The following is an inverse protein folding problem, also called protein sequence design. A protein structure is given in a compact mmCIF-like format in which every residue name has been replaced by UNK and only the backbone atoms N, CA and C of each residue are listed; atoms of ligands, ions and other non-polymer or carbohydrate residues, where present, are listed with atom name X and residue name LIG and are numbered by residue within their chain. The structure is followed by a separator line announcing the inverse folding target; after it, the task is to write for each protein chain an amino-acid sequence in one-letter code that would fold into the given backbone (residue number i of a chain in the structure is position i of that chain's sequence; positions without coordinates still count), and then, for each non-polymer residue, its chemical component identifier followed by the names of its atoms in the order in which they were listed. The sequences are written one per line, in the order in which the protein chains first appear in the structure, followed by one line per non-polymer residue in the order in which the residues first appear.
data_IF_106345220899
#
_entry.id   IF_106345220899
#
_cell.length_a   1.000
_cell.length_b   1.000
_cell.length_c   1.000
_cell.angle_alpha   90.00
_cell.angle_beta   90.00
_cell.angle_gamma   90.00
#
_symmetry.space_group_name_H-M   'P 1'
#
loop_
_entity.id
_entity.type
_entity.pdbx_description
1 polymer ?
#
# COMPACT_ATOMS: atom_id res chain seq x y z
N UNK A 1 -2.70 -13.22 20.14
CA UNK A 1 -3.35 -14.11 21.50
C UNK A 1 -2.72 -13.88 23.03
N UNK A 2 -1.43 -13.89 23.43
CA UNK A 2 -0.79 -13.93 24.09
C UNK A 2 -1.16 -12.71 25.33
N UNK A 3 -1.21 -11.31 24.08
CA UNK A 3 -0.30 -10.04 24.61
C UNK A 3 -1.44 -9.64 25.19
N UNK A 4 -2.93 -9.82 24.44
CA UNK A 4 -4.31 -9.17 25.64
C UNK A 4 -4.77 -9.73 26.58
N UNK A 5 -4.77 -11.27 26.71
CA UNK A 5 -5.06 -11.85 27.47
C UNK A 5 -4.12 -11.77 28.85
N UNK A 6 -2.38 -11.87 28.52
CA UNK A 6 -1.90 -10.94 29.64
C UNK A 6 -2.52 -9.68 30.18
N UNK A 7 -2.75 -8.99 29.34
CA UNK A 7 -3.14 -7.32 29.78
C UNK A 7 -4.90 -6.98 30.31
N UNK A 8 -5.60 -8.65 30.21
CA UNK A 8 -6.84 -8.62 31.13
C UNK A 8 -6.08 -9.32 32.44
N UNK A 9 -5.60 -10.69 32.07
CA UNK A 9 -5.02 -11.11 33.78
C UNK A 9 -4.50 -9.90 34.61
N UNK A 10 -3.95 -8.61 33.94
CA UNK A 10 -3.04 -7.52 35.02
C UNK A 10 -4.06 -6.62 35.02
N UNK A 11 -5.16 -6.77 35.15
CA UNK A 11 -6.19 -6.17 35.64
C UNK A 11 -6.93 -4.28 34.63
N UNK A 12 -6.18 -4.76 33.34
CA UNK A 12 -6.43 -3.47 32.48
C UNK A 12 -7.75 -3.43 31.78
N UNK A 13 -8.30 -2.35 32.45
CA UNK A 13 -9.77 -2.18 31.79
C UNK A 13 -9.84 -2.29 30.17
N UNK A 14 -11.10 -2.27 29.50
CA UNK A 14 -11.04 -2.37 28.33
C UNK A 14 -10.14 -1.35 27.15
N UNK A 15 -10.75 0.07 27.99
CA UNK A 15 -10.28 0.83 26.81
C UNK A 15 -8.50 0.77 27.08
N UNK A 16 -8.01 0.64 28.34
CA UNK A 16 -6.63 0.58 28.51
C UNK A 16 -6.19 -0.60 27.49
N UNK A 17 -6.42 -1.49 27.15
CA UNK A 17 -6.59 -2.62 26.19
C UNK A 17 -6.43 -2.32 25.24
N UNK A 18 -7.65 -1.35 24.70
CA UNK A 18 -7.96 -0.91 23.08
C UNK A 18 -6.65 -0.38 22.88
N UNK A 19 -6.64 1.25 23.42
CA UNK A 19 -5.81 2.00 23.30
C UNK A 19 -4.03 1.69 23.35
N UNK A 20 -4.11 0.83 24.71
CA UNK A 20 -2.35 0.31 25.00
C UNK A 20 -1.98 -0.91 24.46
N UNK A 21 -2.54 -1.71 23.61
CA UNK A 21 -2.01 -3.16 23.50
C UNK A 21 -2.61 -3.03 22.37
N UNK A 22 -4.30 -3.08 22.02
CA UNK A 22 -4.16 -3.16 20.22
C UNK A 22 -3.81 -2.85 19.58
N UNK A 23 -4.28 -1.10 19.49
CA UNK A 23 -3.68 -0.40 18.69
C UNK A 23 -2.26 -0.21 18.18
N UNK A 24 -1.32 -0.37 19.17
CA UNK A 24 0.63 -0.41 19.02
C UNK A 24 0.12 -1.55 18.45
N UNK A 25 0.07 -3.10 18.89
CA UNK A 25 0.20 -4.23 17.87
C UNK A 25 -0.64 -4.29 16.89
N UNK A 26 -1.45 -3.69 16.16
CA UNK A 26 -2.14 -3.18 14.92
C UNK A 26 -1.63 -2.66 13.97
N UNK A 27 -0.70 -1.56 14.79
CA UNK A 27 -0.28 -0.25 13.83
C UNK A 27 0.87 -0.99 12.35
N UNK A 28 1.82 -1.65 13.00
CA UNK A 28 2.06 -2.67 11.80
C UNK A 28 1.47 -2.95 10.45
N UNK A 29 0.61 -3.63 10.74
CA UNK A 29 -0.45 -4.29 9.65
C UNK A 29 -1.24 -3.06 9.08
N UNK A 30 -1.12 -1.76 9.81
CA UNK A 30 -2.11 -0.66 9.71
C UNK A 30 -1.73 -0.62 8.71
N UNK A 31 -0.19 0.02 8.40
CA UNK A 31 0.49 0.22 7.65
C UNK A 31 0.74 0.05 6.29
N UNK A 32 0.67 -1.34 6.17
CA UNK A 32 0.82 -2.49 5.52
C UNK A 32 -0.20 -2.22 4.47
N UNK A 33 -1.58 -2.13 5.13
CA UNK A 33 -2.57 -1.93 4.55
C UNK A 33 -3.13 -0.53 3.95
N UNK A 34 -2.55 0.29 4.54
CA UNK A 34 -2.31 2.22 4.01
C UNK A 34 -1.47 1.96 2.52
N UNK A 35 -0.17 1.57 2.39
CA UNK A 35 0.68 0.96 1.44
C UNK A 35 -0.44 0.14 0.18
N UNK A 36 -0.66 -0.93 0.80
CA UNK A 36 -1.81 -1.80 -0.48
C UNK A 36 -2.47 -1.17 -0.96
N UNK A 37 -3.25 -0.05 -0.23
CA UNK A 37 -4.68 0.92 -1.04
C UNK A 37 -3.92 1.51 -1.55
N UNK A 38 -2.44 2.47 -1.45
CA UNK A 38 -2.37 3.17 -2.17
C UNK A 38 -2.33 2.80 -3.28
N UNK A 39 -1.32 1.41 -3.39
CA UNK A 39 -0.59 0.73 -4.37
C UNK A 39 -2.44 0.60 -5.58
N UNK A 40 -3.18 0.31 -4.89
CA UNK A 40 -3.92 -0.31 -5.72
C UNK A 40 -5.03 0.94 -6.26
N UNK A 41 -4.71 2.02 -5.52
CA UNK A 41 -5.34 3.75 -5.93
C UNK A 41 -4.65 3.78 -7.54
N UNK A 42 -3.30 3.95 -7.45
CA UNK A 42 -2.57 3.94 -8.52
C UNK A 42 -2.53 3.14 -9.72
N UNK A 43 -3.01 1.02 -9.76
CA UNK A 43 -3.98 0.20 -10.36
C UNK A 43 -5.45 0.82 -10.75
N UNK A 44 -5.89 1.56 -10.27
CA UNK A 44 -7.24 2.25 -10.38
C UNK A 44 -7.09 2.88 -11.57
N UNK A 45 -6.15 4.30 -11.43
CA UNK A 45 -5.65 5.09 -12.22
C UNK A 45 -5.06 4.68 -13.51
N UNK A 46 -4.45 3.28 -13.53
CA UNK A 46 -4.17 3.31 -14.33
C UNK A 46 -5.16 2.85 -15.19
N UNK A 47 -6.08 2.17 -15.10
CA UNK A 47 -7.08 1.48 -15.64
C UNK A 47 -8.26 2.58 -15.84
N UNK A 48 -8.28 3.93 -15.23
CA UNK A 48 -9.09 4.78 -15.71
C UNK A 48 -8.20 5.93 -16.87
N UNK A 49 -6.70 5.70 -17.26
CA UNK A 49 -6.37 5.67 -18.46
C UNK A 49 -7.16 5.16 -19.32
N UNK A 50 -7.89 3.66 -19.49
CA UNK A 50 -8.49 2.64 -20.24
C UNK A 50 -9.43 3.38 -21.04
N UNK A 51 -9.98 4.38 -20.31
CA UNK A 51 -11.84 5.10 -20.03
C UNK A 51 -11.66 6.07 -20.32
N UNK A 52 -10.55 6.88 -20.87
CA UNK A 52 -10.41 8.28 -21.19
C UNK A 52 -10.60 9.07 -20.29
N UNK A 53 -10.48 8.80 -18.99
CA UNK A 53 -10.50 9.44 -17.76
C UNK A 53 -9.75 10.47 -17.39
N UNK A 54 -8.21 10.06 -18.07
CA UNK A 54 -7.25 10.95 -17.67
C UNK A 54 -6.52 9.80 -16.61
N UNK A 55 -5.02 9.55 -16.34
CA UNK A 55 -4.11 8.96 -15.53
C UNK A 55 -2.90 8.69 -16.22
N UNK A 56 -2.09 7.34 -14.60
CA UNK A 56 -0.80 6.73 -15.23
C UNK A 56 -0.93 5.96 -16.27
N UNK A 57 -1.82 5.10 -17.05
CA UNK A 57 -1.74 4.43 -17.81
C UNK A 57 -2.25 5.62 -18.96
N UNK A 58 -2.86 6.41 -19.40
CA UNK A 58 -3.02 7.24 -20.44
C UNK A 58 -1.71 7.31 -21.29
N UNK A 59 -1.06 7.39 -21.00
CA UNK A 59 0.37 7.19 -22.02
C UNK A 59 0.34 6.05 -22.60
N UNK A 60 0.76 4.85 -22.02
CA UNK A 60 0.77 3.19 -22.45
C UNK A 60 -0.70 3.66 -23.15
N UNK A 61 -2.05 3.50 -23.19
CA UNK A 61 -2.90 3.07 -23.70
C UNK A 61 -2.50 4.12 -25.33
N UNK A 62 -2.76 5.02 -24.77
CA UNK A 62 -2.41 6.29 -26.33
C UNK A 62 -1.39 6.01 -26.99
N UNK A 63 -0.54 5.94 -26.63
CA UNK A 63 0.82 6.15 -27.48
C UNK A 63 1.34 4.29 -27.45
N UNK A 64 1.30 3.42 -26.77
CA UNK A 64 1.90 2.22 -26.95
C UNK A 64 0.73 1.67 -27.63
N UNK A 65 -0.44 1.41 -27.17
CA UNK A 65 -1.38 0.22 -27.10
C UNK A 65 -2.23 0.62 -28.56
N UNK A 66 -2.97 1.55 -28.49
CA UNK A 66 -3.47 2.30 -29.72
C UNK A 66 -2.76 2.47 -31.37
N UNK A 67 -1.48 3.13 -31.04
CA UNK A 67 -0.76 2.84 -32.12
C UNK A 67 0.19 1.72 -31.94
N UNK A 68 -0.03 0.85 -31.73
CA UNK A 68 1.02 -0.57 -31.71
C UNK A 68 2.28 -0.72 -31.34
N UNK A 69 2.71 0.38 -30.72
CA UNK A 69 3.94 0.72 -30.78
C UNK A 69 4.37 -0.03 -29.36
N UNK A 70 4.36 -1.06 -29.18
CA UNK A 70 5.72 -2.10 -28.06
C UNK A 70 6.41 -1.45 -27.34
N UNK A 71 7.35 -0.81 -28.27
CA UNK A 71 8.55 0.12 -26.91
C UNK A 71 7.93 0.85 -26.23
N UNK A 72 6.74 1.56 -26.70
CA UNK A 72 6.33 2.59 -25.47
C UNK A 72 5.82 2.04 -24.69
N UNK A 73 4.72 1.00 -25.27
CA UNK A 73 3.93 0.63 -24.31
C UNK A 73 5.16 0.00 -22.58
N UNK A 74 5.96 -0.72 -23.23
CA UNK A 74 6.95 -1.71 -22.25
C UNK A 74 7.52 -0.65 -21.00
N UNK A 75 8.21 0.71 -21.88
CA UNK A 75 8.67 1.55 -21.08
C UNK A 75 7.53 2.34 -20.07
N UNK A 76 6.49 2.36 -20.35
CA UNK A 76 5.15 3.30 -19.95
C UNK A 76 4.80 2.14 -18.43
N UNK A 77 4.74 0.59 -18.69
CA UNK A 77 4.24 -0.25 -17.49
C UNK A 77 5.84 -0.38 -16.70
N UNK A 78 7.23 -0.18 -16.93
CA UNK A 78 8.52 -0.17 -16.40
C UNK A 78 8.19 0.74 -15.50
N UNK A 79 7.81 2.25 -15.61
CA UNK A 79 7.98 2.99 -14.63
C UNK A 79 6.37 2.96 -14.05
N UNK A 80 5.54 2.76 -14.20
CA UNK A 80 4.28 2.24 -13.04
C UNK A 80 4.73 1.04 -12.26
N UNK A 81 5.57 0.21 -13.30
CA UNK A 81 6.27 -0.75 -12.01
C UNK A 81 7.36 0.01 -11.03
N UNK A 82 7.95 0.67 -11.52
CA UNK A 82 9.28 1.06 -10.81
C UNK A 82 8.67 2.29 -9.31
N UNK A 83 7.16 3.03 -10.02
CA UNK A 83 6.61 3.77 -9.24
C UNK A 83 5.67 3.13 -8.03
N UNK A 84 5.21 1.88 -8.31
CA UNK A 84 4.22 1.36 -7.22
C UNK A 84 5.53 0.68 -6.42
N UNK A 85 6.94 -0.17 -7.00
CA UNK A 85 7.81 -0.48 -5.97
C UNK A 85 8.60 0.23 -5.40
N UNK A 86 8.92 1.34 -5.91
CA UNK A 86 9.12 2.80 -4.50
C UNK A 86 8.05 2.42 -3.51
N UNK A 87 6.78 2.79 -3.76
CA UNK A 87 5.81 2.83 -2.74
C UNK A 87 6.27 1.47 -1.42
N UNK A 88 6.31 0.41 -2.29
CA UNK A 88 6.25 -0.77 -1.72
C UNK A 88 7.46 -0.86 -0.31
N UNK A 89 8.64 -0.39 -0.91
CA UNK A 89 9.91 -0.69 -0.15
C UNK A 89 9.73 0.59 0.81
N UNK A 90 9.22 1.87 0.43
CA UNK A 90 8.97 2.34 1.45
C UNK A 90 7.82 2.30 2.81
N UNK A 91 6.86 1.60 2.15
CA UNK A 91 5.99 1.22 2.66
C UNK A 91 6.05 0.03 3.91
N UNK A 92 7.14 -0.97 3.47
CA UNK A 92 7.74 -2.29 4.13
C UNK A 92 9.04 -1.42 4.93
N UNK A 93 9.57 -0.83 4.48
CA UNK A 93 10.42 0.35 5.45
C UNK A 93 9.85 1.22 6.76
N UNK A 94 8.60 1.10 6.52
CA UNK A 94 8.23 2.36 7.70
C UNK A 94 7.45 0.96 8.76
N UNK A 95 6.79 -0.43 7.82
CA UNK A 95 6.20 -1.76 8.82
C UNK A 95 7.13 -2.19 9.33
N UNK A 96 8.93 -2.28 8.76
CA UNK A 96 9.80 -3.12 9.84
C UNK A 96 10.09 -1.99 10.64
N UNK A 97 10.38 -0.81 10.66
CA UNK A 97 10.71 0.09 11.64
C UNK A 97 9.66 0.20 12.87
N UNK A 98 8.30 -0.38 12.56
CA UNK A 98 7.40 -0.05 13.29
C UNK A 98 7.27 -1.46 14.28
N UNK A 99 8.02 -2.26 13.70
CA UNK A 99 8.24 -3.80 14.20
C UNK A 99 9.43 -3.50 15.56
N UNK A 100 10.01 -3.22 14.70
CA UNK A 100 11.70 -3.01 15.84
C UNK A 100 11.52 -2.17 17.11
N UNK A 101 10.43 -1.19 16.99
CA UNK A 101 9.82 -0.58 17.80
C UNK A 101 9.32 -1.16 18.71
N UNK A 102 9.00 -2.45 18.81
CA UNK A 102 8.10 -3.67 20.00
C UNK A 102 9.40 -3.94 21.08
#
# INVERSE_FOLDING_TARGET
PGVVQAARAMGSTNFQIIMKVLIPEAMPSLVSGVTLTIINLIGYSAMAGAIGGGGLGDLAIRYGYQRFRGDIMLVAVIIILVLVEIIQVVGNAISAKLIARR
#
